data_IF_225153278970
#
_entry.id   IF_225153278970
#
_cell.length_a   1.000
_cell.length_b   1.000
_cell.length_c   1.000
_cell.angle_alpha   90.00
_cell.angle_beta   90.00
_cell.angle_gamma   90.00
#
_symmetry.space_group_name_H-M   'P 1'
#
loop_
_entity.id
_entity.type
_entity.pdbx_description
1 polymer ?
#
# COMPACT_ATOMS: atom_id res chain seq x y z
N UNK A 1 29.08 0.15 0.43
CA UNK A 1 27.94 0.37 0.55
C UNK A 1 26.84 -1.35 0.17
N UNK A 2 26.06 -1.86 1.22
CA UNK A 2 25.38 -2.81 1.27
C UNK A 2 24.35 -3.19 -0.07
N UNK A 3 24.27 -4.15 -0.07
CA UNK A 3 23.39 -4.34 -1.34
C UNK A 3 21.80 -3.76 -1.11
N UNK A 4 20.87 -3.79 0.72
CA UNK A 4 20.41 -3.28 1.23
C UNK A 4 20.45 -1.73 1.58
N UNK A 5 21.46 -1.26 1.05
CA UNK A 5 21.78 0.19 0.89
C UNK A 5 21.13 0.98 -0.83
N UNK A 6 22.17 -0.16 -1.26
CA UNK A 6 21.47 0.11 -2.91
C UNK A 6 20.27 0.16 -3.34
N UNK A 7 19.20 -0.98 -2.66
CA UNK A 7 17.81 -1.34 -2.54
C UNK A 7 17.55 -0.31 -2.25
N UNK A 8 17.50 0.66 -0.99
CA UNK A 8 16.73 1.42 0.02
C UNK A 8 17.28 2.48 -1.24
N UNK A 9 18.42 3.13 -1.44
CA UNK A 9 18.26 4.37 -2.34
C UNK A 9 17.29 4.34 -3.38
N UNK A 10 17.12 3.09 -4.21
CA UNK A 10 16.39 3.00 -5.41
C UNK A 10 14.90 3.28 -5.06
N UNK A 11 14.56 2.57 -3.80
CA UNK A 11 13.06 2.88 -3.36
C UNK A 11 12.62 4.25 -3.36
N UNK A 12 13.52 4.60 -2.39
CA UNK A 12 13.64 6.27 -2.00
C UNK A 12 13.40 7.35 -3.07
N UNK A 13 14.55 7.07 -4.61
CA UNK A 13 14.41 7.99 -5.46
C UNK A 13 12.91 7.01 -6.42
N UNK A 14 12.46 6.07 -6.53
CA UNK A 14 11.15 5.93 -7.17
C UNK A 14 9.91 6.87 -6.43
N UNK A 15 10.05 6.60 -5.05
CA UNK A 15 8.94 7.33 -4.11
C UNK A 15 9.25 8.68 -4.31
N UNK A 16 10.23 9.44 -4.71
CA UNK A 16 10.60 10.43 -5.14
C UNK A 16 9.72 11.07 -5.84
N UNK A 17 9.88 10.25 -6.98
CA UNK A 17 9.35 10.31 -8.39
C UNK A 17 8.17 10.16 -8.30
N UNK A 18 7.99 9.33 -7.77
CA UNK A 18 6.00 9.20 -7.35
C UNK A 18 5.24 10.54 -6.81
N UNK A 19 5.87 11.06 -5.83
CA UNK A 19 5.96 12.07 -5.34
C UNK A 19 5.47 13.39 -6.23
N UNK A 20 6.54 13.13 -7.34
CA UNK A 20 7.22 14.56 -8.32
C UNK A 20 5.66 14.53 -9.48
N UNK A 21 5.35 13.04 -9.86
CA UNK A 21 4.12 13.04 -10.98
C UNK A 21 2.80 13.11 -10.02
N UNK A 22 2.52 12.53 -9.06
CA UNK A 22 1.21 12.89 -8.18
C UNK A 22 0.70 13.99 -7.82
N UNK A 23 2.29 14.99 -7.13
CA UNK A 23 1.73 16.64 -6.96
C UNK A 23 0.43 16.77 -7.33
N UNK A 24 0.30 17.00 -8.32
CA UNK A 24 -1.02 17.71 -8.69
C UNK A 24 -2.48 17.09 -8.51
N UNK A 25 -2.16 15.76 -8.08
CA UNK A 25 -3.45 15.18 -7.53
C UNK A 25 -4.00 15.99 -6.09
N UNK A 26 -5.20 15.39 -6.30
CA UNK A 26 -6.29 16.16 -4.88
C UNK A 26 -6.76 14.91 -4.16
N UNK A 27 -6.73 14.00 -2.60
CA UNK A 27 -5.76 14.95 -1.99
C UNK A 27 -4.53 14.93 -2.26
N UNK A 28 -2.99 15.30 -1.69
CA UNK A 28 -2.03 15.01 -1.49
C UNK A 28 -1.27 14.12 -0.54
N UNK A 29 -0.89 13.25 -0.91
CA UNK A 29 0.35 12.77 0.79
C UNK A 29 0.93 13.61 1.15
N UNK A 30 1.71 13.60 2.12
CA UNK A 30 2.49 14.91 2.70
C UNK A 30 3.90 14.05 2.88
N UNK A 31 4.11 12.88 3.61
CA UNK A 31 5.68 12.41 3.55
C UNK A 31 5.20 10.99 3.25
N UNK A 32 6.44 10.57 3.49
CA UNK A 32 6.58 8.66 3.34
C UNK A 32 7.73 8.16 4.15
N UNK A 33 7.74 6.74 4.71
CA UNK A 33 8.74 6.21 5.51
C UNK A 33 9.04 4.63 4.41
N UNK A 34 10.23 3.99 4.82
CA UNK A 34 10.44 2.82 4.31
C UNK A 34 11.07 2.21 5.38
N UNK A 35 10.44 1.16 5.68
CA UNK A 35 10.89 0.09 6.91
C UNK A 35 11.41 -1.53 5.94
N UNK A 36 12.26 -1.56 6.58
CA UNK A 36 13.02 -3.34 6.21
C UNK A 36 13.56 -3.41 7.49
N UNK A 37 13.80 -4.90 8.17
CA UNK A 37 14.12 -5.61 8.90
C UNK A 37 14.20 -6.57 8.66
N UNK A 38 14.83 -7.53 7.96
CA UNK A 38 14.88 -9.20 7.68
C UNK A 38 15.41 -10.21 8.26
N UNK A 39 15.14 -9.77 10.12
CA UNK A 39 15.32 -10.70 11.05
C UNK A 39 13.53 -10.37 11.60
N UNK A 40 13.10 -9.53 10.95
CA UNK A 40 11.63 -9.50 12.01
C UNK A 40 10.56 -10.12 10.57
N UNK A 41 11.00 -9.61 9.55
CA UNK A 41 9.74 -9.55 8.49
C UNK A 41 11.10 -9.37 6.97
N UNK A 42 10.55 -10.45 5.73
CA UNK A 42 11.25 -10.47 4.80
C UNK A 42 11.19 -9.08 3.84
N UNK A 43 9.97 -8.61 3.74
CA UNK A 43 9.23 -7.88 2.76
C UNK A 43 9.72 -5.93 3.62
N UNK A 44 10.08 -5.63 2.06
CA UNK A 44 9.78 -4.11 2.31
C UNK A 44 8.36 -2.95 2.55
N UNK A 45 9.01 -2.32 3.59
CA UNK A 45 7.38 -1.55 3.52
C UNK A 45 6.92 -0.17 3.33
N UNK A 46 6.65 0.38 2.36
CA UNK A 46 6.49 1.48 1.89
C UNK A 46 5.10 2.45 2.34
N UNK A 47 5.37 3.55 3.46
CA UNK A 47 4.29 3.29 3.80
C UNK A 47 4.14 5.22 3.70
N UNK A 48 3.27 5.81 2.78
CA UNK A 48 2.38 7.09 2.34
C UNK A 48 1.54 7.42 3.18
N UNK A 49 1.81 8.60 4.14
CA UNK A 49 1.17 9.17 4.53
C UNK A 49 0.35 10.59 4.25
N UNK A 50 -1.22 10.59 4.46
CA UNK A 50 -1.96 12.22 4.05
C UNK A 50 -1.56 12.48 5.85
N UNK A 51 -2.29 14.08 5.31
CA UNK A 51 -2.21 14.85 6.78
C UNK A 51 -3.52 14.34 7.51
N UNK A 52 -4.06 13.77 7.42
CA UNK A 52 -5.75 13.27 8.64
C UNK A 52 -6.21 12.19 8.06
N UNK A 53 -7.38 11.38 8.89
CA UNK A 53 -8.24 10.44 8.08
C UNK A 53 -8.75 10.84 7.42
N UNK A 54 -9.78 11.65 6.81
CA UNK A 54 -10.69 12.47 6.26
C UNK A 54 -9.84 12.46 4.43
N UNK A 55 -8.25 12.74 4.56
CA UNK A 55 -7.35 13.32 3.51
C UNK A 55 -7.64 11.28 3.28
N UNK A 56 -7.18 10.77 4.06
CA UNK A 56 -6.76 9.11 3.47
C UNK A 56 -7.62 9.08 3.17
N UNK A 57 -8.90 9.10 3.33
CA UNK A 57 -10.19 8.01 3.08
C UNK A 57 -10.41 8.65 1.43
N UNK A 58 -10.55 10.13 1.73
CA UNK A 58 -10.83 10.51 0.29
C UNK A 58 -9.76 10.60 -0.89
N UNK A 59 -8.40 10.05 -0.71
CA UNK A 59 -7.26 9.33 -1.60
C UNK A 59 -7.69 7.86 -1.72
N UNK A 60 -8.22 7.51 -1.22
CA UNK A 60 -8.68 5.82 -1.11
C UNK A 60 -9.85 6.08 -1.76
N UNK A 61 -10.96 6.87 -1.66
CA UNK A 61 -12.05 6.60 -2.56
C UNK A 61 -12.38 7.37 -4.08
N UNK A 62 -11.16 7.93 -4.30
CA UNK A 62 -10.97 8.69 -5.42
C UNK A 62 -10.06 8.54 -6.26
N UNK A 63 -9.63 7.72 -5.77
CA UNK A 63 -8.27 6.49 -6.69
C UNK A 63 -7.06 7.34 -6.17
N UNK A 64 -6.55 8.19 -5.79
CA UNK A 64 -4.97 8.40 -5.37
C UNK A 64 -4.46 7.29 -5.14
N UNK A 65 -5.22 6.93 -3.88
CA UNK A 65 -4.19 5.91 -3.19
C UNK A 65 -4.07 5.09 -4.40
N UNK A 66 -4.44 4.76 -5.58
CA UNK A 66 -4.65 3.26 -5.98
C UNK A 66 -3.73 3.78 -7.15
N UNK A 67 -3.49 5.02 -8.04
CA UNK A 67 -2.77 5.42 -8.49
C UNK A 67 -1.18 5.66 -8.41
N UNK A 68 -0.96 5.64 -7.44
CA UNK A 68 0.51 5.93 -6.76
C UNK A 68 0.43 4.49 -5.89
N UNK A 69 -0.09 3.87 -5.64
CA UNK A 69 0.27 2.16 -5.49
C UNK A 69 0.33 1.43 -7.13
N UNK A 70 -0.02 1.53 -8.14
CA UNK A 70 0.02 1.34 -9.32
C UNK A 70 0.88 2.06 -10.19
N UNK A 71 1.56 2.98 -9.77
CA UNK A 71 3.14 3.87 -10.48
C UNK A 71 3.90 2.91 -9.36
N UNK A 72 4.23 2.85 -7.82
CA UNK A 72 5.00 2.46 -7.27
C UNK A 72 5.57 0.73 -7.56
N UNK A 73 4.09 0.04 -7.34
CA UNK A 73 4.64 -1.29 -7.90
C UNK A 73 4.80 -1.51 -9.90
N UNK A 74 4.93 -0.92 -10.33
CA UNK A 74 5.17 -1.13 -11.91
C UNK A 74 6.85 -0.54 -11.48
N UNK A 75 6.79 0.59 -10.90
CA UNK A 75 8.27 1.07 -11.46
C UNK A 75 9.40 -0.21 -10.49
N UNK A 76 8.67 -0.46 -9.25
CA UNK A 76 9.47 -1.14 -8.42
C UNK A 76 9.92 -2.80 -9.42
N UNK A 77 8.95 -3.59 -9.82
CA UNK A 77 9.11 -4.37 -10.77
C UNK A 77 9.74 -4.23 -11.79
N UNK A 78 9.55 -2.91 -12.57
CA UNK A 78 10.58 -2.36 -13.85
C UNK A 78 12.19 -2.24 -13.31
N UNK A 79 12.42 -2.13 -12.19
CA UNK A 79 13.65 -1.67 -11.73
C UNK A 79 14.06 -3.13 -11.52
N UNK A 80 15.70 -3.35 -12.30
CA UNK A 80 16.35 -4.62 -12.07
C UNK A 80 17.08 -4.71 -10.84
N UNK A 81 16.69 -4.09 -10.01
CA UNK A 81 17.21 -4.07 -9.05
C UNK A 81 16.79 -4.41 -7.60
N UNK A 82 15.19 -4.11 -7.90
CA UNK A 82 13.74 -4.00 -6.68
C UNK A 82 13.05 -5.71 -7.44
N UNK A 83 12.70 -5.54 -9.00
CA UNK A 83 12.08 -6.61 -9.77
C UNK A 83 11.69 -8.26 -8.59
N UNK A 84 12.57 -8.43 -7.58
CA UNK A 84 12.79 -9.34 -6.86
C UNK A 84 12.31 -9.48 -5.14
N UNK A 85 12.18 -8.00 -5.08
CA UNK A 85 12.00 -7.74 -3.40
C UNK A 85 10.35 -8.21 -3.03
N UNK A 86 10.59 -8.66 -2.34
CA UNK A 86 9.05 -8.57 -1.51
C UNK A 86 8.80 -6.99 -1.08
N UNK A 87 8.06 -6.45 -1.07
CA UNK A 87 7.10 -5.02 -0.92
C UNK A 87 6.01 -4.99 -0.81
N UNK A 88 5.28 -3.94 -0.37
CA UNK A 88 4.23 -4.08 0.13
C UNK A 88 4.21 -2.41 1.04
N UNK A 89 2.77 -1.71 -0.36
CA UNK A 89 2.41 -0.23 0.28
C UNK A 89 1.34 -0.56 0.86
N UNK A 90 1.58 0.92 1.76
CA UNK A 90 0.60 1.00 2.77
C UNK A 90 0.04 2.83 2.62
N UNK A 91 -0.79 2.82 3.05
CA UNK A 91 -1.65 4.44 3.57
C UNK A 91 -1.92 4.82 4.47
N UNK A 92 -1.24 5.75 5.45
CA UNK A 92 -1.55 6.31 6.72
C UNK A 92 -2.38 7.55 6.88
N UNK A 93 -3.33 7.77 8.10
CA UNK A 93 -3.45 8.90 8.14
C UNK A 93 -2.57 9.71 9.73
N UNK A 94 -2.21 10.98 9.44
CA UNK A 94 -1.31 11.68 10.25
C UNK A 94 -0.32 12.03 10.02
N UNK A 95 0.60 12.46 11.32
CA UNK A 95 2.11 12.78 10.95
C UNK A 95 3.01 12.15 11.29
N UNK A 96 3.83 11.41 10.26
CA UNK A 96 4.76 10.36 10.13
C UNK A 96 5.88 10.87 11.42
N UNK A 97 5.56 9.21 11.83
CA UNK A 97 6.43 9.37 13.47
C UNK A 97 8.33 9.77 13.40
N UNK A 98 8.52 10.29 14.12
CA UNK A 98 9.78 10.51 14.21
C UNK A 98 10.30 10.03 15.53
N UNK A 99 9.66 9.76 16.64
CA UNK A 99 10.45 8.84 17.56
C UNK A 99 10.25 7.93 17.18
N UNK A 100 11.69 7.07 17.44
CA UNK A 100 11.87 6.03 17.35
C UNK A 100 11.03 4.93 18.32
N UNK A 101 10.00 4.92 19.40
CA UNK A 101 8.90 4.01 19.79
C UNK A 101 8.15 3.68 19.22
N UNK A 102 7.55 5.24 18.37
CA UNK A 102 6.37 5.01 17.61
C UNK A 102 6.72 4.96 16.11
N UNK A 103 7.90 4.88 15.51
CA UNK A 103 8.26 4.03 14.27
C UNK A 103 8.32 2.40 14.11
N UNK A 104 9.10 1.87 15.91
CA UNK A 104 9.09 0.41 16.03
C UNK A 104 7.71 -0.04 16.06
N UNK A 105 7.13 0.88 16.86
CA UNK A 105 5.25 0.55 16.90
C UNK A 105 4.82 0.55 15.58
N UNK A 106 4.55 1.59 14.57
CA UNK A 106 4.22 1.47 13.48
C UNK A 106 4.92 0.14 12.66
N UNK A 107 6.21 -0.22 12.56
CA UNK A 107 6.69 -1.17 11.91
C UNK A 107 6.21 -2.54 12.50
N UNK A 108 6.16 -2.61 13.94
CA UNK A 108 5.19 -3.82 14.20
C UNK A 108 3.68 -4.03 13.77
N UNK A 109 3.05 -2.97 13.76
CA UNK A 109 1.58 -3.09 13.00
C UNK A 109 1.61 -3.51 12.18
N UNK A 110 2.20 -2.82 10.79
CA UNK A 110 2.59 -3.44 9.37
C UNK A 110 2.72 -4.51 9.50
N UNK A 111 3.73 -5.54 10.37
CA UNK A 111 3.78 -6.82 10.05
C UNK A 111 2.53 -7.76 10.59
N UNK A 112 2.23 -6.96 11.40
CA UNK A 112 0.60 -7.50 12.01
C UNK A 112 -0.04 -7.57 10.85
N UNK A 113 -0.18 -6.50 10.05
CA UNK A 113 -1.48 -6.41 9.17
C UNK A 113 -0.99 -7.45 8.06
N UNK A 114 0.54 -7.47 7.75
CA UNK A 114 0.90 -8.53 6.85
C UNK A 114 1.10 -9.84 6.58
N UNK A 115 0.58 -9.99 8.35
CA UNK A 115 0.42 -11.54 8.43
C UNK A 115 -0.94 -11.74 8.34
N UNK A 116 -2.03 -11.25 9.06
CA UNK A 116 -3.38 -10.63 8.65
C UNK A 116 -3.57 -10.85 7.02
N UNK A 117 -3.30 -10.28 6.42
CA UNK A 117 -3.46 -10.48 4.82
C UNK A 117 -3.09 -11.76 3.53
N UNK A 118 -2.09 -12.64 4.76
CA UNK A 118 -2.19 -13.86 3.89
C UNK A 118 -2.96 -14.99 4.31
N UNK A 119 -3.68 -15.12 3.38
CA UNK A 119 -4.72 -15.96 2.97
C UNK A 119 -4.48 -17.37 2.96
N UNK A 120 -4.86 -18.45 3.86
CA UNK A 120 -4.28 -20.01 3.73
C UNK A 120 -5.25 -20.60 2.63
N UNK A 121 -4.40 -21.26 1.68
CA UNK A 121 -5.59 -22.39 0.36
C UNK A 121 -6.81 -22.96 1.48
N UNK A 122 -6.96 -23.08 2.19
CA UNK A 122 -7.80 -23.69 3.12
C UNK A 122 -8.46 -23.11 3.60
N UNK A 123 -8.44 -22.14 4.05
CA UNK A 123 -9.71 -21.12 4.80
C UNK A 123 -10.89 -20.80 4.52
N UNK A 124 -12.09 -20.66 4.52
CA UNK A 124 -13.31 -20.73 4.14
C UNK A 124 -13.74 -19.55 4.12
N UNK A 125 -14.53 -19.24 3.22
CA UNK A 125 -14.90 -17.45 2.85
C UNK A 125 -15.42 -17.02 4.26
N UNK A 126 -14.32 -16.00 4.34
CA UNK A 126 -14.99 -15.06 6.01
C UNK A 126 -15.42 -13.66 5.55
N UNK A 127 -16.58 -13.97 6.17
CA UNK A 127 -17.52 -12.23 6.10
C UNK A 127 -16.71 -11.22 6.57
N UNK A 128 -15.28 -11.23 7.25
CA UNK A 128 -14.86 -10.42 7.66
C UNK A 128 -13.26 -9.92 7.35
N UNK A 129 -12.77 -8.67 6.65
CA UNK A 129 -12.17 -8.05 6.22
C UNK A 129 -11.08 -8.25 6.65
N UNK A 130 -10.14 -9.10 6.75
CA UNK A 130 -8.74 -9.04 7.19
C UNK A 130 -8.04 -8.13 6.81
N UNK A 131 -7.95 -6.70 6.41
CA UNK A 131 -7.54 -6.18 6.07
C UNK A 131 -8.11 -4.70 7.68
N UNK A 132 -9.18 -4.85 7.77
CA UNK A 132 -9.53 -3.48 8.59
C UNK A 132 -10.49 -4.42 9.89
N UNK A 133 -10.63 -5.61 9.56
CA UNK A 133 -11.44 -6.39 10.60
C UNK A 133 -13.09 -6.05 10.91
N UNK A 134 -13.85 -5.08 9.56
CA UNK A 134 -15.28 -4.74 9.32
C UNK A 134 -15.57 -6.18 8.52
N UNK A 135 -16.91 -5.83 8.20
CA UNK A 135 -17.62 -6.68 7.70
C UNK A 135 -17.07 -6.38 5.69
N UNK A 136 -16.80 -7.90 5.37
CA UNK A 136 -16.44 -7.79 3.92
C UNK A 136 -17.12 -7.18 3.01
N UNK A 137 -18.76 -7.63 3.07
CA UNK A 137 -19.78 -7.30 2.17
C UNK A 137 -20.14 -6.00 1.82
N UNK A 138 -19.76 -4.96 2.75
CA UNK A 138 -19.77 -3.87 3.16
C UNK A 138 -19.08 -3.08 1.90
N UNK A 139 -17.62 -3.61 2.11
CA UNK A 139 -16.92 -2.79 1.14
C UNK A 139 -17.09 -2.00 -0.90
N UNK A 140 -16.66 -1.83 -1.27
CA UNK A 140 -17.30 -0.74 -2.09
C UNK A 140 -16.14 -1.17 -2.85
N UNK A 141 -16.26 -1.71 -4.14
CA UNK A 141 -15.78 -2.02 -5.65
C UNK A 141 -15.52 -0.72 -5.91
N UNK A 142 -14.43 0.01 -6.66
CA UNK A 142 -13.88 0.58 -7.60
C UNK A 142 -13.41 0.27 -8.57
N UNK A 143 -13.25 1.41 -9.84
CA UNK A 143 -12.55 0.48 -11.03
C UNK A 143 -12.45 1.33 -11.75
N UNK A 144 -11.46 0.96 -12.82
CA UNK A 144 -10.85 2.46 -13.94
C UNK A 144 -10.87 1.39 -15.05
N UNK A 145 -11.06 1.88 -16.27
CA UNK A 145 -11.03 0.92 -17.10
C UNK A 145 -9.62 0.25 -17.77
N UNK A 146 -9.01 -0.94 -18.02
CA UNK A 146 -7.71 -1.20 -17.95
C UNK A 146 -7.43 -1.21 -19.78
N UNK A 147 -6.65 0.34 -19.82
CA UNK A 147 -6.34 0.44 -21.82
C UNK A 147 -5.84 -0.51 -22.22
N UNK A 148 -4.66 -1.06 -21.69
CA UNK A 148 -3.87 -1.94 -22.58
C UNK A 148 -4.17 -3.81 -22.20
N UNK A 149 -5.31 -3.85 -21.05
CA UNK A 149 -5.81 -5.54 -21.21
C UNK A 149 -7.58 -5.65 -21.70
N UNK A 150 -7.97 -4.31 -22.35
CA UNK A 150 -9.55 -3.84 -22.58
C UNK A 150 -10.57 -4.76 -21.30
N UNK A 151 -9.99 -4.83 -20.16
CA UNK A 151 -10.60 -4.92 -18.83
C UNK A 151 -10.68 -4.15 -17.82
N UNK A 152 -11.42 -4.34 -16.82
CA UNK A 152 -11.52 -3.51 -15.79
C UNK A 152 -10.59 -3.82 -14.70
N UNK A 153 -9.87 -3.11 -14.20
CA UNK A 153 -8.90 -3.16 -12.95
C UNK A 153 -9.30 -2.22 -11.55
N UNK A 154 -8.61 -2.16 -10.44
CA UNK A 154 -9.74 -1.59 -9.76
C UNK A 154 -9.03 -1.17 -7.95
N UNK A 155 -9.60 -1.04 -7.10
CA UNK A 155 -9.26 -1.28 -5.65
C UNK A 155 -10.39 -1.60 -4.74
N UNK A 156 -10.81 -1.61 -3.61
CA UNK A 156 -11.70 -1.84 -2.64
C UNK A 156 -11.50 -0.71 -1.86
N UNK A 157 -12.63 -0.85 -0.78
CA UNK A 157 -12.51 0.45 -0.28
C UNK A 157 -13.67 -0.37 1.02
N UNK A 158 -13.38 0.35 2.26
CA UNK A 158 -14.05 0.23 3.63
C UNK A 158 -15.04 1.29 3.48
N UNK A 159 -16.43 1.29 3.88
CA UNK A 159 -16.99 2.91 3.96
C UNK A 159 -17.24 3.01 5.40
N UNK A 160 -16.45 2.58 6.76
CA UNK A 160 -16.23 2.87 8.06
C UNK A 160 -15.25 4.14 8.24
N UNK A 161 -15.83 4.98 8.87
CA UNK A 161 -14.78 6.43 8.93
C UNK A 161 -14.14 5.87 9.79
N UNK A 162 -12.71 6.66 9.03
CA UNK A 162 -11.50 6.34 9.55
C UNK A 162 -11.07 4.90 8.84
N UNK A 163 -11.82 4.45 8.11
CA UNK A 163 -10.80 3.06 7.65
C UNK A 163 -10.06 2.98 6.69
N UNK A 164 -8.80 2.90 6.44
CA UNK A 164 -7.72 2.95 5.26
C UNK A 164 -7.22 1.60 4.78
N UNK A 165 -8.35 0.71 4.99
CA UNK A 165 -7.96 -0.58 4.32
C UNK A 165 -8.17 -0.36 2.85
N UNK A 166 -7.50 -0.70 1.80
CA UNK A 166 -6.91 -0.75 0.54
C UNK A 166 -6.50 -2.29 -0.17
N UNK A 167 -7.19 -2.38 -0.69
CA UNK A 167 -6.98 -3.84 -1.53
C UNK A 167 -7.14 -3.43 -3.58
N UNK A 168 -6.30 -3.73 -4.04
CA UNK A 168 -6.01 -3.72 -5.29
C UNK A 168 -6.78 -4.45 -6.12
N UNK A 169 -7.44 -5.07 -7.02
CA UNK A 169 -7.35 -6.13 -7.93
C UNK A 169 -7.65 -5.61 -9.34
N UNK A 170 -7.35 -6.40 -10.24
CA UNK A 170 -6.85 -6.15 -11.93
C UNK A 170 -6.61 -8.26 -12.40
N UNK A 171 -6.66 -8.06 -13.93
CA UNK A 171 -6.67 -8.91 -14.91
C UNK A 171 -5.52 -10.10 -14.51
N UNK A 172 -4.17 -9.20 -13.23
CA UNK A 172 -2.66 -9.54 -13.07
C UNK A 172 -2.97 -10.17 -11.41
N UNK A 173 -3.70 -10.17 -10.99
CA UNK A 173 -4.31 -10.71 -9.71
C UNK A 173 -4.45 -12.24 -10.29
N UNK A 174 -3.02 -13.29 -9.47
CA UNK A 174 -3.28 -14.87 -9.23
C UNK A 174 -4.26 -14.42 -8.30
N UNK A 175 -5.62 -15.42 -8.60
CA UNK A 175 -6.12 -16.19 -7.49
C UNK A 175 -5.12 -16.69 -6.43
N UNK A 176 -5.19 -15.94 -5.06
CA UNK A 176 -4.33 -16.44 -4.17
C UNK A 176 -5.49 -17.51 -3.63
#
# INVERSE_FOLDING_TARGET
MSKNELIADTIEAIVAQMFAIHRPLTPNASEYSLFYDPRKHEAWFIVIFFEDSNTTNAAIKNGVCYKMHTYLDNALQASGRTADINSMIFFESGARPVEKVDMDNLFQQLILQTARLKKSADEEPETICKGCGHDFDNHQLMCEPDTELSSMKGWITCPEEGCNCFFTWGANFPPQ
#
